data_IF_685683846351
#
_entry.id   IF_685683846351
#
_cell.length_a   1.000
_cell.length_b   1.000
_cell.length_c   1.000
_cell.angle_alpha   90.00
_cell.angle_beta   90.00
_cell.angle_gamma   90.00
#
_symmetry.space_group_name_H-M   'P 1'
#
loop_
_entity.id
_entity.type
_entity.pdbx_description
1 polymer ?
#
# COMPACT_ATOMS: atom_id res chain seq x y z
N UNK A 1 -24.22 8.47 2.40
CA UNK A 1 -23.48 7.47 1.64
C UNK A 1 -24.02 6.07 1.28
N UNK A 2 -24.12 5.12 2.32
CA UNK A 2 -24.28 3.69 2.61
C UNK A 2 -25.53 3.57 2.04
N UNK A 3 -26.66 4.52 2.54
CA UNK A 3 -27.77 3.90 2.29
C UNK A 3 -28.41 4.41 0.78
N UNK A 4 -27.46 5.35 0.19
CA UNK A 4 -27.68 5.82 -1.05
C UNK A 4 -26.93 4.70 -2.05
N UNK A 5 -25.60 4.60 -2.03
CA UNK A 5 -25.23 3.10 -2.64
C UNK A 5 -26.02 2.43 -2.69
N UNK A 6 -26.21 1.76 -1.75
CA UNK A 6 -27.30 0.29 -1.08
C UNK A 6 -28.63 0.34 -1.84
N UNK A 7 -29.05 1.36 -2.77
CA UNK A 7 -30.37 1.17 -3.29
C UNK A 7 -30.18 1.64 -4.86
N UNK A 8 -28.47 1.40 -5.18
CA UNK A 8 -28.21 1.69 -6.51
C UNK A 8 -27.82 3.23 -7.26
N UNK A 9 -28.26 4.26 -6.24
CA UNK A 9 -27.71 5.75 -6.57
C UNK A 9 -26.24 6.39 -6.33
N UNK A 10 -25.74 5.63 -7.47
CA UNK A 10 -23.91 6.12 -6.97
C UNK A 10 -23.69 6.75 -8.46
N UNK A 11 -23.42 8.08 -7.77
CA UNK A 11 -22.52 9.20 -9.13
C UNK A 11 -22.22 8.23 -10.28
N UNK A 12 -22.62 8.57 -11.92
CA UNK A 12 -22.02 8.02 -12.70
C UNK A 12 -21.83 9.75 -13.69
N UNK A 13 -20.43 9.62 -14.16
CA UNK A 13 -20.08 10.65 -15.06
C UNK A 13 -20.45 11.97 -14.27
N UNK A 14 -20.95 12.72 -15.18
CA UNK A 14 -21.14 14.13 -14.56
C UNK A 14 -22.73 14.15 -13.43
N UNK A 15 -22.98 12.97 -13.77
CA UNK A 15 -24.30 12.99 -12.64
C UNK A 15 -24.16 12.52 -11.82
N UNK A 16 -24.60 13.22 -10.29
CA UNK A 16 -24.07 13.49 -8.89
C UNK A 16 -25.54 14.33 -8.73
N UNK A 17 -27.03 13.61 -8.74
CA UNK A 17 -27.96 14.34 -8.50
C UNK A 17 -28.33 14.66 -6.65
N UNK A 18 -27.53 13.66 -5.54
CA UNK A 18 -27.66 13.83 -4.38
C UNK A 18 -26.35 14.28 -3.73
N UNK A 19 -25.54 14.79 -5.07
CA UNK A 19 -24.19 15.16 -4.58
C UNK A 19 -22.89 14.76 -3.79
N UNK A 20 -22.98 12.95 -3.57
CA UNK A 20 -22.38 11.88 -2.85
C UNK A 20 -20.92 12.15 -3.15
N UNK A 21 -20.30 12.80 -3.86
CA UNK A 21 -19.00 13.17 -4.23
C UNK A 21 -18.59 14.28 -3.04
N UNK A 22 -19.64 15.38 -2.83
CA UNK A 22 -18.82 16.22 -1.64
C UNK A 22 -19.38 15.80 -0.35
N UNK A 23 -20.74 14.85 -0.07
CA UNK A 23 -20.51 14.05 1.00
C UNK A 23 -19.68 13.37 1.16
N UNK A 24 -18.73 12.81 0.33
CA UNK A 24 -17.79 11.89 0.40
C UNK A 24 -16.37 12.73 1.28
N UNK A 25 -16.04 13.87 0.41
CA UNK A 25 -15.26 14.70 0.54
C UNK A 25 -15.41 15.08 2.49
N UNK A 26 -16.49 15.66 2.80
CA UNK A 26 -17.02 15.99 3.92
C UNK A 26 -16.53 14.99 4.81
N UNK A 27 -16.77 13.59 4.50
CA UNK A 27 -16.79 12.75 5.50
C UNK A 27 -14.76 12.31 5.53
N UNK A 28 -14.54 12.27 4.43
CA UNK A 28 -12.80 12.55 4.38
C UNK A 28 -12.16 13.04 4.79
N UNK A 29 -12.81 14.76 4.95
CA UNK A 29 -12.01 15.82 5.80
C UNK A 29 -12.83 15.26 7.26
N UNK A 30 -13.69 15.21 8.31
CA UNK A 30 -14.06 14.73 9.11
C UNK A 30 -13.15 13.85 9.92
N UNK A 31 -12.69 12.86 9.27
CA UNK A 31 -12.26 11.69 9.69
C UNK A 31 -10.59 12.01 9.36
N UNK A 32 -9.65 12.71 9.16
CA UNK A 32 -8.62 12.82 8.25
C UNK A 32 -8.29 14.22 9.53
N UNK A 33 -8.69 15.16 9.56
CA UNK A 33 -8.75 16.60 10.51
C UNK A 33 -8.93 16.15 11.77
N UNK A 34 -10.06 15.52 11.75
CA UNK A 34 -10.84 15.05 13.44
C UNK A 34 -9.63 13.92 14.26
N UNK A 35 -8.58 13.48 13.40
CA UNK A 35 -7.77 12.05 13.73
C UNK A 35 -8.73 10.90 14.49
N UNK A 36 -9.81 11.10 13.14
CA UNK A 36 -10.73 9.76 14.61
C UNK A 36 -9.99 8.73 14.35
N UNK A 37 -9.96 7.86 15.14
CA UNK A 37 -9.59 6.22 15.07
C UNK A 37 -11.02 5.46 14.64
N UNK A 38 -11.50 5.94 13.86
CA UNK A 38 -12.50 4.83 12.85
C UNK A 38 -12.07 4.10 11.55
N UNK A 39 -11.52 3.40 11.38
CA UNK A 39 -11.51 2.25 10.62
C UNK A 39 -12.61 2.20 9.26
N UNK A 40 -11.96 2.64 8.13
CA UNK A 40 -13.23 3.00 6.95
C UNK A 40 -14.24 1.63 6.64
N UNK A 41 -13.84 0.94 6.50
CA UNK A 41 -14.09 -0.64 6.02
C UNK A 41 -15.23 -0.75 7.33
N UNK A 42 -14.26 -1.23 8.62
CA UNK A 42 -15.41 -1.47 9.50
C UNK A 42 -16.76 -0.66 10.15
N UNK A 43 -16.20 1.28 9.93
CA UNK A 43 -17.34 2.00 10.00
C UNK A 43 -18.42 1.59 8.66
N UNK A 44 -17.83 1.31 7.51
CA UNK A 44 -19.16 1.38 6.62
C UNK A 44 -20.10 -0.10 6.65
N UNK A 45 -18.90 -0.66 7.25
CA UNK A 45 -20.16 -2.57 7.32
C UNK A 45 -21.02 -2.20 8.65
N UNK A 46 -20.99 -1.49 9.48
CA UNK A 46 -21.50 -1.25 10.69
C UNK A 46 -22.73 -0.37 10.44
N UNK A 47 -22.17 0.42 9.59
CA UNK A 47 -23.59 1.49 8.77
C UNK A 47 -24.49 0.27 7.71
N UNK A 48 -23.74 -0.53 7.28
CA UNK A 48 -24.28 -0.82 6.34
C UNK A 48 -25.09 -1.99 6.69
N UNK A 49 -25.33 -2.59 8.26
CA UNK A 49 -25.89 -3.36 9.03
C UNK A 49 -27.34 -2.61 9.43
N UNK A 50 -27.42 -1.19 9.69
CA UNK A 50 -28.47 -0.72 9.84
C UNK A 50 -29.31 -0.68 9.10
N UNK A 51 -29.02 -0.74 7.53
CA UNK A 51 -30.26 -1.09 6.65
C UNK A 51 -30.31 -2.21 6.00
N UNK A 52 -30.00 -3.36 6.43
CA UNK A 52 -29.73 -4.55 6.22
C UNK A 52 -31.73 -5.23 6.26
N UNK A 53 -32.59 -3.94 6.74
CA UNK A 53 -34.02 -4.55 6.97
C UNK A 53 -34.86 -3.65 5.91
N UNK A 54 -34.19 -2.97 5.64
CA UNK A 54 -34.92 -1.87 4.16
C UNK A 54 -34.96 -2.04 2.70
N UNK A 55 -35.87 -2.34 2.23
CA UNK A 55 -36.42 -3.01 1.37
C UNK A 55 -35.70 -2.52 0.04
N UNK A 56 -35.03 -3.61 -1.16
CA UNK A 56 -34.54 -3.00 -2.42
C UNK A 56 -32.61 -2.69 -1.78
N UNK A 57 -32.22 -2.97 -0.42
CA UNK A 57 -31.05 -2.28 0.04
C UNK A 57 -30.03 -3.60 -0.34
N UNK A 58 -28.70 -3.40 -0.78
CA UNK A 58 -27.87 -4.47 -1.38
C UNK A 58 -26.67 -3.65 -0.67
N UNK A 59 -25.97 -4.49 0.32
CA UNK A 59 -24.57 -4.06 0.68
C UNK A 59 -23.65 -3.87 -0.44
N UNK A 60 -23.33 -2.60 -0.36
CA UNK A 60 -22.04 -1.96 -1.46
C UNK A 60 -20.73 -1.48 -0.87
N UNK A 61 -20.37 -2.23 0.06
CA UNK A 61 -19.07 -1.15 1.30
C UNK A 61 -18.21 -0.97 0.38
N UNK A 62 -17.23 -2.49 -0.39
CA UNK A 62 -16.30 -2.47 -1.36
C UNK A 62 -16.57 -1.15 -2.69
N UNK A 63 -17.65 -1.24 -3.16
CA UNK A 63 -17.87 0.02 -4.07
C UNK A 63 -17.59 1.20 -3.61
N UNK A 64 -18.65 1.31 -2.14
CA UNK A 64 -18.71 2.53 -1.58
C UNK A 64 -17.10 2.99 -1.18
N UNK A 65 -16.11 2.31 -0.76
CA UNK A 65 -14.77 2.77 -0.11
C UNK A 65 -13.93 2.57 -1.59
N UNK A 66 -13.78 1.73 -2.47
CA UNK A 66 -13.60 2.66 -3.59
C UNK A 66 -14.13 4.43 -4.33
N UNK A 67 -14.90 4.43 -4.19
CA UNK A 67 -15.22 6.00 -4.50
C UNK A 67 -15.15 6.96 -3.34
N UNK A 68 -14.81 6.49 -2.16
CA UNK A 68 -13.99 7.45 -0.86
C UNK A 68 -12.73 7.58 -1.49
N UNK A 69 -11.72 6.32 -1.74
CA UNK A 69 -10.11 6.33 -1.98
C UNK A 69 -10.39 7.17 -3.31
N UNK A 70 -11.08 7.14 -4.21
CA UNK A 70 -11.12 7.66 -5.41
C UNK A 70 -11.25 9.45 -5.23
N UNK A 71 -12.34 9.42 -4.05
CA UNK A 71 -12.35 11.19 -3.98
C UNK A 71 -11.23 11.77 -3.57
N UNK A 72 -10.46 10.76 -2.15
CA UNK A 72 -9.21 11.35 -1.44
C UNK A 72 -7.94 11.50 -2.58
N UNK A 73 -7.65 10.83 -3.47
CA UNK A 73 -6.58 11.01 -3.88
C UNK A 73 -7.17 11.65 -4.84
N UNK A 74 -8.50 12.31 -5.36
CA UNK A 74 -9.01 13.94 -6.29
C UNK A 74 -8.11 14.73 -5.34
N UNK A 75 -9.11 14.64 -3.86
CA UNK A 75 -8.65 15.71 -3.07
C UNK A 75 -7.31 16.27 -2.78
N UNK A 76 -6.64 15.14 -2.52
CA UNK A 76 -4.98 15.46 -1.94
C UNK A 76 -4.18 15.62 -3.69
N UNK A 77 -4.30 15.50 -4.64
CA UNK A 77 -4.01 15.79 -5.82
C UNK A 77 -4.40 17.43 -6.18
N UNK A 78 -5.49 18.40 -5.72
CA UNK A 78 -6.22 19.24 -5.61
C UNK A 78 -5.26 20.17 -4.73
N UNK A 79 -4.52 19.81 -3.50
CA UNK A 79 -3.57 20.48 -2.54
C UNK A 79 -2.50 20.18 -3.03
N UNK A 80 -2.08 19.87 -3.74
CA UNK A 80 -0.84 19.90 -4.75
C UNK A 80 0.15 19.15 -4.25
N UNK A 81 -0.44 17.70 -3.83
CA UNK A 81 0.30 16.55 -3.66
C UNK A 81 0.09 15.61 -4.95
N UNK A 82 1.93 15.27 -5.25
CA UNK A 82 2.17 14.68 -6.56
C UNK A 82 1.50 13.13 -6.53
N UNK A 83 1.34 12.86 -7.98
CA UNK A 83 0.82 11.39 -8.59
C UNK A 83 0.93 10.59 -7.83
N UNK A 84 2.79 10.51 -7.72
CA UNK A 84 3.40 10.08 -6.94
C UNK A 84 3.34 9.09 -5.33
N UNK A 85 3.13 10.50 -5.14
CA UNK A 85 2.83 10.69 -3.40
C UNK A 85 1.52 9.88 -3.04
N UNK A 86 0.42 10.75 -3.54
CA UNK A 86 -0.91 10.19 -3.79
C UNK A 86 -0.91 8.22 -3.68
N UNK A 87 -0.32 8.08 -4.77
CA UNK A 87 -0.37 6.88 -5.28
C UNK A 87 -0.07 5.79 -4.25
N UNK A 88 1.52 6.12 -3.78
CA UNK A 88 1.87 5.69 -2.58
C UNK A 88 1.14 5.21 -1.17
N UNK A 89 0.08 6.50 -0.81
CA UNK A 89 0.05 6.41 0.20
C UNK A 89 -1.88 5.70 0.25
N UNK A 90 -2.42 6.17 -1.18
CA UNK A 90 -4.08 5.90 -1.64
C UNK A 90 -4.15 4.30 -1.64
N UNK A 91 -2.73 3.99 -2.45
CA UNK A 91 -2.98 2.47 -2.74
C UNK A 91 -2.74 1.27 -1.72
N UNK A 92 -2.17 1.97 -0.60
CA UNK A 92 -2.40 1.35 0.57
C UNK A 92 -3.46 0.57 1.11
N UNK A 93 -4.21 1.62 0.62
CA UNK A 93 -6.03 1.80 1.51
C UNK A 93 -5.98 2.18 3.26
N UNK A 94 -5.29 2.56 3.61
CA UNK A 94 -5.12 3.09 4.98
C UNK A 94 -6.64 3.21 5.48
N UNK A 95 -6.85 2.39 6.75
CA UNK A 95 -8.05 2.38 7.30
C UNK A 95 -8.32 3.29 7.58
N UNK A 96 -7.50 4.22 8.62
CA UNK A 96 -7.75 5.23 9.53
C UNK A 96 -7.27 6.67 8.44
N UNK A 97 -8.14 7.15 7.81
CA UNK A 97 -7.75 8.48 7.02
C UNK A 97 -6.85 9.65 8.21
N UNK A 98 -7.12 9.34 9.33
CA UNK A 98 -6.37 10.21 10.34
C UNK A 98 -4.51 9.96 10.22
N UNK A 99 -4.51 9.14 9.59
CA UNK A 99 -2.88 9.03 9.22
C UNK A 99 -2.51 9.26 8.15
N UNK A 100 -3.07 9.62 6.76
CA UNK A 100 -3.05 9.89 5.60
C UNK A 100 -1.87 11.13 6.14
N UNK A 101 -2.16 12.35 6.33
CA UNK A 101 -0.86 13.23 6.29
C UNK A 101 -0.02 12.88 6.92
N UNK A 102 0.32 12.07 7.94
CA UNK A 102 1.81 12.00 8.57
C UNK A 102 2.45 10.94 7.34
N UNK A 103 1.41 9.64 6.71
CA UNK A 103 1.86 8.71 5.52
C UNK A 103 2.45 10.08 4.19
N UNK A 104 1.64 10.87 4.02
CA UNK A 104 2.31 12.06 3.20
C UNK A 104 3.61 12.49 3.55
N UNK A 105 3.83 12.85 4.95
CA UNK A 105 4.33 13.91 4.84
C UNK A 105 5.92 12.70 4.71
N UNK A 106 5.90 11.35 5.61
CA UNK A 106 6.89 10.25 4.98
C UNK A 106 6.93 9.97 3.91
N UNK A 107 5.92 10.02 3.42
CA UNK A 107 6.61 9.38 1.49
C UNK A 107 7.34 10.56 1.06
N UNK A 108 6.73 12.01 1.54
CA UNK A 108 7.68 13.53 0.52
C UNK A 108 8.98 13.40 1.50
N UNK A 109 9.67 12.99 2.56
CA UNK A 109 10.58 13.13 3.18
C UNK A 109 11.59 11.90 2.65
N UNK A 110 11.20 10.84 2.41
CA UNK A 110 12.14 9.22 1.82
C UNK A 110 12.09 10.26 0.92
N UNK A 111 11.09 10.42 -0.27
CA UNK A 111 11.29 10.75 -1.79
C UNK A 111 12.64 11.89 -1.77
N UNK A 112 12.71 13.10 -0.90
CA UNK A 112 14.29 13.46 -1.07
C UNK A 112 15.34 12.70 -0.78
N UNK A 113 15.94 11.40 0.06
CA UNK A 113 16.83 10.59 0.27
C UNK A 113 17.10 10.18 -1.34
N UNK A 114 18.67 10.27 -1.05
CA UNK A 114 19.40 9.84 -2.64
C UNK A 114 19.37 8.37 -3.20
N UNK A 115 18.74 7.55 -1.73
CA UNK A 115 18.18 6.00 -2.29
C UNK A 115 16.98 5.53 -2.63
N UNK A 116 16.41 6.58 -2.41
CA UNK A 116 14.83 6.72 -2.78
C UNK A 116 14.46 5.93 -4.41
N UNK A 117 15.22 6.84 -5.41
CA UNK A 117 14.80 6.35 -6.39
C UNK A 117 14.78 5.20 -6.94
N UNK A 118 16.78 4.48 -6.19
CA UNK A 118 16.74 3.55 -6.67
C UNK A 118 15.96 2.44 -5.81
N UNK A 119 15.35 2.15 -4.83
CA UNK A 119 14.85 1.87 -4.03
C UNK A 119 13.11 1.67 -4.91
N UNK A 120 12.96 2.68 -5.28
CA UNK A 120 11.64 2.92 -6.07
C UNK A 120 11.66 1.80 -7.35
N UNK A 121 13.08 2.45 -7.99
CA UNK A 121 13.22 1.30 -9.11
C UNK A 121 13.25 -0.28 -9.28
N UNK A 122 13.88 -0.49 -7.58
CA UNK A 122 13.87 -1.65 -7.60
C UNK A 122 13.14 -2.48 -7.27
N UNK A 123 11.84 -1.80 -6.18
CA UNK A 123 10.67 -2.74 -6.02
C UNK A 123 9.31 -2.51 -7.07
N UNK A 124 9.65 -1.69 -8.32
CA UNK A 124 8.75 -1.42 -9.55
C UNK A 124 9.54 -2.84 -10.30
N UNK A 125 10.86 -3.28 -10.29
CA UNK A 125 11.63 -4.53 -10.77
C UNK A 125 11.15 -5.57 -10.41
N UNK A 126 11.18 -5.63 -9.07
CA UNK A 126 10.66 -6.64 -8.26
C UNK A 126 8.94 -7.36 -8.66
N UNK A 127 7.94 -6.16 -8.22
CA UNK A 127 6.83 -6.45 -8.80
C UNK A 127 6.48 -6.94 -10.27
N UNK A 128 6.87 -6.45 -11.14
CA UNK A 128 7.42 -6.90 -12.47
C UNK A 128 7.57 -8.33 -12.57
N UNK A 129 8.62 -8.83 -11.86
CA UNK A 129 9.10 -10.27 -11.63
C UNK A 129 8.03 -10.94 -11.33
N UNK A 130 7.34 -10.42 -10.06
CA UNK A 130 6.19 -11.45 -9.52
C UNK A 130 5.14 -11.45 -10.42
N UNK A 131 4.81 -10.58 -10.72
CA UNK A 131 3.66 -10.37 -12.20
C UNK A 131 3.72 -11.28 -12.99
N UNK A 132 5.06 -11.96 -13.07
CA UNK A 132 5.20 -13.27 -14.68
C UNK A 132 4.96 -14.14 -14.28
N UNK A 133 4.99 -14.94 -12.98
CA UNK A 133 4.88 -15.74 -12.39
C UNK A 133 3.42 -16.42 -12.37
N UNK A 134 3.35 -17.59 -12.48
CA UNK A 134 2.21 -18.20 -12.51
C UNK A 134 1.01 -18.30 -11.65
N UNK A 135 1.82 -18.44 -10.65
CA UNK A 135 1.43 -18.54 -8.81
C UNK A 135 2.14 -17.51 -8.04
N UNK A 136 1.20 -17.56 -7.21
CA UNK A 136 1.56 -16.44 -6.19
C UNK A 136 2.83 -16.79 -5.60
N UNK A 137 3.79 -15.94 -5.53
CA UNK A 137 4.89 -16.50 -4.34
C UNK A 137 4.77 -15.75 -3.37
N UNK A 138 5.19 -17.47 -2.23
CA UNK A 138 5.37 -17.03 -0.85
C UNK A 138 6.58 -16.44 -0.12
N UNK A 139 6.59 -15.17 0.74
CA UNK A 139 7.48 -14.66 1.04
C UNK A 139 8.42 -15.53 1.81
N UNK A 140 8.80 -16.57 1.72
CA UNK A 140 9.56 -17.78 2.44
C UNK A 140 11.28 -17.99 1.93
N UNK A 141 12.08 -18.06 2.37
CA UNK A 141 13.37 -17.94 2.31
C UNK A 141 13.96 -19.49 2.88
N UNK A 142 14.81 -20.51 1.95
CA UNK A 142 15.17 -20.90 2.92
C UNK A 142 16.81 -20.77 2.85
N UNK A 143 17.46 -20.42 4.24
CA UNK A 143 18.75 -20.30 4.15
C UNK A 143 20.02 -20.86 3.25
N UNK A 144 19.91 -22.11 3.11
CA UNK A 144 20.41 -23.28 2.66
C UNK A 144 20.60 -23.03 1.79
N UNK A 145 19.75 -23.01 0.92
CA UNK A 145 19.77 -22.39 -0.82
C UNK A 145 20.33 -21.42 -1.44
N UNK A 146 20.52 -19.99 -0.44
CA UNK A 146 21.48 -19.26 -0.57
C UNK A 146 22.78 -19.05 -1.12
N UNK A 147 22.78 -19.13 -2.12
CA UNK A 147 24.50 -19.83 -2.82
C UNK A 147 25.21 -18.20 -3.18
N UNK A 148 24.83 -17.44 -3.38
CA UNK A 148 25.86 -15.75 -3.93
C UNK A 148 25.82 -14.87 -2.95
N UNK A 149 26.59 -14.47 -2.49
CA UNK A 149 27.42 -13.68 -1.37
C UNK A 149 25.93 -11.81 -1.14
N UNK A 150 25.84 -11.86 -2.82
CA UNK A 150 24.48 -10.61 -2.56
C UNK A 150 22.95 -11.26 -1.89
N UNK A 151 22.80 -12.59 -2.10
CA UNK A 151 21.45 -13.32 -1.57
C UNK A 151 21.52 -13.05 -0.63
N UNK A 152 22.92 -13.67 -0.03
CA UNK A 152 23.02 -13.47 1.92
C UNK A 152 22.44 -12.50 2.19
N UNK A 153 23.49 -11.47 1.90
CA UNK A 153 23.72 -10.18 1.84
C UNK A 153 22.15 -9.73 2.30
N UNK A 154 21.21 -9.22 1.43
CA UNK A 154 20.43 -8.99 1.06
C UNK A 154 19.14 -9.82 1.88
N UNK A 155 19.30 -11.03 2.04
CA UNK A 155 18.51 -11.79 2.98
C UNK A 155 18.38 -11.29 4.69
N UNK A 156 20.01 -11.21 5.08
CA UNK A 156 20.57 -10.77 6.08
C UNK A 156 20.12 -9.52 6.82
N UNK A 157 19.91 -8.24 5.60
CA UNK A 157 19.51 -6.78 5.94
C UNK A 157 18.17 -6.64 5.79
N UNK A 158 17.01 -7.87 5.11
CA UNK A 158 15.58 -7.91 5.48
C UNK A 158 15.77 -8.72 6.72
N UNK A 159 16.23 -9.46 7.29
CA UNK A 159 15.82 -10.01 8.79
C UNK A 159 16.61 -8.80 10.06
N UNK A 160 17.29 -7.90 9.48
CA UNK A 160 17.17 -6.98 10.17
C UNK A 160 16.81 -5.73 10.46
N UNK A 161 16.52 -4.92 8.98
CA UNK A 161 15.73 -4.11 8.88
C UNK A 161 14.02 -4.08 8.61
N UNK A 162 13.67 -4.74 8.35
CA UNK A 162 11.97 -5.27 8.05
C UNK A 162 11.35 -5.15 9.75
N UNK A 163 12.15 -5.88 10.90
CA UNK A 163 11.55 -5.85 12.12
C UNK A 163 11.19 -4.89 12.75
N UNK A 164 12.29 -3.50 12.51
CA UNK A 164 12.53 -2.09 12.40
C UNK A 164 11.19 -1.75 12.08
N UNK A 165 11.42 -1.59 11.08
CA UNK A 165 10.76 -0.47 10.06
C UNK A 165 9.22 -0.90 10.43
N UNK A 166 8.59 -2.47 10.47
CA UNK A 166 7.24 -2.73 10.84
C UNK A 166 7.17 -2.37 12.23
N UNK A 167 7.83 -1.91 13.27
CA UNK A 167 7.79 -1.47 15.22
C UNK A 167 7.50 -0.25 14.68
N UNK A 168 8.63 0.88 13.78
CA UNK A 168 8.13 1.94 13.49
C UNK A 168 6.48 2.36 12.86
N UNK A 169 6.29 1.27 11.81
CA UNK A 169 4.93 1.37 11.32
C UNK A 169 3.84 1.30 12.06
N UNK A 170 4.42 0.14 12.97
CA UNK A 170 3.02 0.09 14.28
C UNK A 170 2.32 0.97 14.83
N UNK A 171 3.67 2.11 15.47
CA UNK A 171 3.50 2.94 16.28
C UNK A 171 3.33 4.50 15.26
N UNK A 172 2.80 4.30 14.21
CA UNK A 172 2.68 5.69 13.16
C UNK A 172 3.93 6.11 12.68
N UNK A 173 5.12 5.96 13.23
CA UNK A 173 5.89 6.74 12.89
C UNK A 173 6.49 6.25 11.38
N UNK A 174 5.87 6.89 10.34
CA UNK A 174 5.92 6.23 9.30
C UNK A 174 7.02 6.55 8.93
N UNK A 175 7.68 7.91 9.45
CA UNK A 175 9.25 8.15 8.23
C UNK A 175 10.36 7.69 8.86
N UNK A 176 10.05 7.24 10.30
CA UNK A 176 11.29 6.23 11.19
C UNK A 176 11.19 4.87 9.80
N UNK A 177 9.80 4.10 9.95
CA UNK A 177 9.60 3.38 8.48
C UNK A 177 10.32 3.09 7.56
N UNK A 178 9.81 4.41 6.67
CA UNK A 178 10.69 4.03 5.08
C UNK A 178 12.21 4.57 5.74
N UNK A 179 12.86 5.28 6.15
CA UNK A 179 14.66 5.67 6.96
C UNK A 179 15.17 4.18 6.98
N UNK A 180 14.55 3.37 8.07
CA UNK A 180 14.85 2.34 7.84
C UNK A 180 15.04 1.27 6.70
N UNK A 181 14.09 1.19 5.93
CA UNK A 181 13.78 0.61 4.52
C UNK A 181 14.60 1.15 3.57
N UNK A 182 15.44 2.53 3.65
CA UNK A 182 16.43 3.13 2.84
C UNK A 182 17.46 2.35 2.62
N UNK A 183 18.02 1.34 3.77
CA UNK A 183 19.58 0.73 4.16
C UNK A 183 19.44 -0.51 3.28
N UNK A 184 18.46 -1.18 2.75
CA UNK A 184 18.21 -2.08 1.89
C UNK A 184 18.46 -1.52 0.23
N UNK A 185 18.96 -0.52 -0.23
CA UNK A 185 19.76 0.27 -1.46
C UNK A 185 20.75 -0.79 -1.30
N UNK A 186 22.16 -1.00 -0.85
CA UNK A 186 22.78 -1.50 -1.09
C UNK A 186 22.86 -2.71 -1.47
N UNK A 187 22.25 -3.64 -0.55
CA UNK A 187 21.96 -4.86 -1.07
C UNK A 187 21.19 -5.69 -1.97
N UNK A 188 20.19 -4.69 -2.21
CA UNK A 188 19.56 -4.89 -3.21
C UNK A 188 19.69 -4.58 -4.40
N UNK A 189 20.52 -3.17 -4.66
CA UNK A 189 21.44 -2.82 -6.14
C UNK A 189 22.42 -4.21 -6.05
N UNK A 190 23.54 -4.66 -5.18
CA UNK A 190 24.53 -5.73 -5.07
C UNK A 190 23.69 -7.30 -5.71
N UNK A 191 22.42 -7.42 -5.28
CA UNK A 191 21.43 -8.76 -5.60
C UNK A 191 21.26 -8.88 -7.10
N UNK A 192 20.72 -7.25 -7.83
CA UNK A 192 20.11 -7.26 -9.19
C UNK A 192 21.17 -7.33 -10.01
N UNK A 193 22.74 -7.09 -9.34
CA UNK A 193 23.84 -6.81 -10.32
C UNK A 193 24.56 -8.17 -10.35
N UNK A 194 24.86 -8.74 -9.86
CA UNK A 194 25.29 -10.34 -9.39
C UNK A 194 24.47 -11.38 -8.76
N UNK A 195 22.98 -11.80 -9.20
CA UNK A 195 22.14 -12.54 -9.05
C UNK A 195 21.39 -13.00 -10.49
N UNK A 196 21.41 -13.95 -10.87
CA UNK A 196 20.56 -14.49 -11.88
C UNK A 196 19.15 -15.22 -10.72
N UNK A 197 18.09 -14.25 -10.84
CA UNK A 197 17.14 -14.78 -10.46
C UNK A 197 16.35 -15.30 -11.34
N UNK A 198 16.30 -15.76 -12.57
CA UNK A 198 15.71 -17.02 -13.62
C UNK A 198 16.76 -18.11 -13.39
N UNK A 199 17.44 -18.78 -12.49
CA UNK A 199 18.34 -19.98 -12.07
C UNK A 199 17.47 -21.21 -12.86
N UNK A 200 18.43 -21.70 -13.60
CA UNK A 200 18.31 -22.92 -14.24
C UNK A 200 17.75 -24.57 -13.20
N UNK A 201 18.19 -23.97 -12.00
CA UNK A 201 17.69 -24.94 -11.07
C UNK A 201 16.31 -24.47 -10.46
N UNK A 202 15.42 -25.31 -10.45
CA UNK A 202 14.14 -25.08 -9.58
C UNK A 202 13.74 -24.75 -8.66
N UNK A 203 14.33 -25.05 -7.49
CA UNK A 203 14.58 -24.73 -6.26
C UNK A 203 15.54 -23.38 -6.03
N UNK A 204 16.41 -22.95 -6.70
CA UNK A 204 17.43 -21.73 -6.76
C UNK A 204 16.14 -20.72 -6.96
N UNK A 205 15.80 -21.06 -8.43
CA UNK A 205 14.88 -20.34 -8.76
C UNK A 205 13.83 -19.64 -7.53
N UNK A 206 13.07 -20.40 -7.04
CA UNK A 206 11.77 -20.36 -5.96
C UNK A 206 12.60 -19.97 -5.14
N UNK A 207 13.52 -19.74 -4.45
CA UNK A 207 13.84 -19.28 -3.18
C UNK A 207 14.60 -17.57 -3.58
N UNK A 208 15.23 -17.22 -4.40
CA UNK A 208 15.30 -15.87 -5.02
C UNK A 208 13.91 -15.61 -5.52
N UNK A 209 13.00 -15.93 -5.81
CA UNK A 209 11.80 -15.45 -6.20
C UNK A 209 11.03 -15.02 -4.54
N UNK A 210 11.27 -16.08 -3.63
CA UNK A 210 10.85 -16.01 -2.51
C UNK A 210 11.49 -14.87 -1.59
N UNK A 211 13.18 -14.55 -1.97
CA UNK A 211 13.46 -13.82 -1.57
C UNK A 211 13.09 -11.89 -1.88
N UNK A 212 12.78 -11.72 -3.00
CA UNK A 212 11.96 -11.25 -3.70
C UNK A 212 10.82 -10.74 -3.20
N UNK A 213 10.05 -11.90 -2.98
CA UNK A 213 8.53 -11.32 -2.76
C UNK A 213 8.79 -10.78 -0.97
N UNK A 214 9.97 -11.33 -0.13
CA UNK A 214 10.04 -10.86 1.12
C UNK A 214 10.15 -9.14 1.01
N UNK A 215 11.36 -9.22 0.13
CA UNK A 215 11.19 -7.38 -0.28
C UNK A 215 10.18 -6.72 -0.56
N UNK A 216 9.27 -7.55 -1.34
CA UNK A 216 8.13 -7.01 -2.03
C UNK A 216 7.19 -6.62 -0.80
N UNK A 217 6.89 -7.32 -0.09
CA UNK A 217 5.87 -7.78 1.28
C UNK A 217 6.12 -6.28 1.33
#
# INVERSE_FOLDING_TARGET
>A
LVGMFGIGQIPTGDKDPFALRRHALGVIRMLAEGNLDLPLEAMLAVVGDKFSTVEGFKPATAQLSDFIYDRLAGSLREEGYSAQEVDAVVSQRPQRLGDIPKRLAAVRSFSALPEAAALAAANKRVGNILKKVENPVEPTVDSALLKEAAEIALHDALVEVVPQADAAFVTGDYAESLTALAALRTPVDAFFDGVMVNADDPALRANRLGLLAKLHA
#
